data_IF_886234615568
#
_entry.id   IF_886234615568
#
_cell.length_a   1.000
_cell.length_b   1.000
_cell.length_c   1.000
_cell.angle_alpha   90.00
_cell.angle_beta   90.00
_cell.angle_gamma   90.00
#
_symmetry.space_group_name_H-M   'P 1'
#
loop_
_entity.id
_entity.type
_entity.pdbx_description
1 polymer ?
#
# COMPACT_ATOMS: atom_id res chain seq x y z
N UNK A 1 -11.34 3.91 -20.24
CA UNK A 1 -10.72 2.70 -20.74
C UNK A 1 -9.29 2.63 -19.55
N UNK A 2 -9.61 1.88 -19.01
CA UNK A 2 -8.35 1.41 -18.14
C UNK A 2 -7.19 0.81 -18.86
N UNK A 3 -5.95 2.17 -18.51
CA UNK A 3 -4.29 1.90 -19.36
C UNK A 3 -3.92 1.02 -18.42
N UNK A 4 -4.20 0.04 -17.29
CA UNK A 4 -4.00 -0.81 -16.46
C UNK A 4 -3.87 -2.25 -16.49
N UNK A 5 -4.91 -2.72 -17.46
CA UNK A 5 -5.33 -4.40 -17.71
C UNK A 5 -3.53 -4.64 -18.62
N UNK A 6 -3.14 -3.82 -18.96
CA UNK A 6 -2.04 -4.61 -19.93
C UNK A 6 -0.28 -4.12 -19.11
N UNK A 7 -0.65 -3.65 -18.02
CA UNK A 7 0.78 -3.68 -17.48
C UNK A 7 1.87 -5.09 -17.53
N UNK A 8 2.87 -4.98 -17.87
CA UNK A 8 3.96 -5.71 -17.95
C UNK A 8 4.46 -6.40 -16.41
N UNK A 9 4.27 -7.43 -15.78
CA UNK A 9 4.75 -7.60 -14.02
C UNK A 9 6.63 -8.05 -14.30
N UNK A 10 6.79 -6.54 -13.28
CA UNK A 10 8.49 -6.70 -13.04
C UNK A 10 9.00 -7.69 -13.07
N UNK A 11 9.80 -9.05 -13.64
CA UNK A 11 9.86 -10.29 -13.25
C UNK A 11 11.31 -9.77 -13.55
N UNK A 12 12.27 -8.94 -13.97
CA UNK A 12 13.68 -8.99 -14.06
C UNK A 12 14.28 -8.39 -13.08
N UNK A 13 13.29 -8.26 -11.56
CA UNK A 13 14.66 -7.94 -10.65
C UNK A 13 14.92 -9.08 -9.64
N UNK A 14 16.21 -8.95 -9.47
CA UNK A 14 17.33 -9.44 -8.87
C UNK A 14 16.75 -9.60 -7.41
N UNK A 15 16.60 -10.75 -6.49
CA UNK A 15 16.55 -11.14 -5.12
C UNK A 15 17.68 -10.75 -4.23
N UNK A 16 19.32 -11.33 -5.01
CA UNK A 16 20.54 -10.54 -4.31
C UNK A 16 20.82 -8.95 -4.92
N UNK A 17 20.24 -8.19 -5.31
CA UNK A 17 20.50 -6.92 -5.53
C UNK A 17 19.92 -5.83 -4.23
N UNK A 18 20.49 -4.89 -3.98
CA UNK A 18 20.60 -3.74 -3.00
C UNK A 18 19.85 -2.64 -4.44
N UNK A 19 18.92 -2.22 -4.01
CA UNK A 19 18.08 -1.21 -5.06
C UNK A 19 18.31 -0.02 -4.80
N UNK A 20 18.34 1.28 -5.42
CA UNK A 20 18.69 2.40 -4.83
C UNK A 20 16.43 3.01 -5.32
N UNK A 21 15.61 3.41 -4.29
CA UNK A 21 14.70 3.54 -5.12
C UNK A 21 14.56 5.43 -4.94
N UNK A 22 13.40 5.23 -5.87
CA UNK A 22 12.71 7.15 -6.05
C UNK A 22 11.67 7.15 -6.84
N UNK A 23 11.44 8.41 -7.28
CA UNK A 23 9.91 8.77 -8.12
C UNK A 23 10.35 9.61 -8.75
N UNK A 24 9.44 9.57 -9.86
CA UNK A 24 9.50 10.85 -11.19
C UNK A 24 9.04 11.83 -10.75
N UNK A 25 8.76 12.57 -9.75
CA UNK A 25 8.84 13.67 -9.14
C UNK A 25 9.95 14.45 -8.83
N UNK A 26 10.50 13.86 -8.26
CA UNK A 26 11.88 14.00 -8.01
C UNK A 26 13.27 13.96 -8.42
N UNK A 27 12.78 12.87 -9.27
CA UNK A 27 14.18 11.98 -9.89
C UNK A 27 13.81 11.75 -11.39
N UNK A 28 14.29 11.34 -12.60
CA UNK A 28 14.55 10.62 -13.51
C UNK A 28 15.66 10.06 -13.97
N UNK A 29 15.81 9.12 -14.63
CA UNK A 29 17.49 8.37 -15.27
C UNK A 29 17.86 8.81 -16.00
N UNK A 30 17.83 10.35 -16.14
CA UNK A 30 18.93 11.73 -16.50
C UNK A 30 20.31 11.55 -15.65
N UNK A 31 21.11 10.50 -15.32
CA UNK A 31 22.21 11.28 -14.37
C UNK A 31 21.58 9.89 -12.96
N UNK A 32 22.65 10.71 -12.50
CA UNK A 32 22.47 9.88 -10.95
C UNK A 32 21.50 10.27 -9.74
N UNK A 33 20.28 9.63 -9.08
CA UNK A 33 19.33 9.66 -8.45
C UNK A 33 19.90 10.75 -7.11
N UNK A 34 19.42 11.79 -7.44
CA UNK A 34 19.07 12.71 -6.08
C UNK A 34 18.42 12.39 -4.80
N UNK A 35 17.56 11.86 -5.27
CA UNK A 35 16.46 11.74 -3.87
C UNK A 35 16.19 9.91 -3.73
N UNK A 36 16.04 9.79 -2.36
CA UNK A 36 15.51 7.89 -1.85
C UNK A 36 14.39 7.97 -1.24
N UNK A 37 13.94 7.17 -1.31
CA UNK A 37 13.10 6.10 -0.39
C UNK A 37 14.03 5.66 1.04
N UNK A 38 13.19 6.73 1.76
CA UNK A 38 13.88 6.44 3.54
C UNK A 38 13.04 6.40 4.19
N UNK A 39 13.74 5.18 5.23
CA UNK A 39 12.67 5.80 6.85
C UNK A 39 12.68 6.64 7.58
N UNK A 40 11.32 6.77 8.08
CA UNK A 40 11.37 8.16 8.82
C UNK A 40 10.79 8.30 10.03
N UNK A 41 11.40 8.04 11.49
CA UNK A 41 10.72 7.95 12.62
C UNK A 41 9.62 9.11 13.09
N UNK A 42 8.81 8.99 12.85
CA UNK A 42 7.70 9.89 13.58
C UNK A 42 7.41 9.72 15.12
N UNK A 43 6.71 10.79 15.35
CA UNK A 43 6.52 11.40 16.91
C UNK A 43 5.46 9.98 17.02
N UNK A 44 4.60 9.56 15.96
CA UNK A 44 3.33 8.96 16.68
C UNK A 44 4.04 6.89 17.10
N UNK A 45 5.66 7.16 16.67
CA UNK A 45 5.81 5.69 17.10
C UNK A 45 6.25 4.56 15.70
N UNK A 46 5.07 4.97 14.62
CA UNK A 46 5.22 4.23 13.70
C UNK A 46 6.15 4.53 12.81
N UNK A 47 7.13 3.67 12.49
CA UNK A 47 8.09 4.50 11.25
C UNK A 47 7.42 4.59 10.03
N UNK A 48 7.44 6.29 9.80
CA UNK A 48 6.96 6.33 7.71
C UNK A 48 8.41 6.11 7.45
N UNK A 49 7.72 6.65 6.09
CA UNK A 49 8.20 6.70 4.77
C UNK A 49 8.27 8.06 3.92
N UNK A 50 9.16 8.92 3.32
CA UNK A 50 9.54 9.84 2.84
C UNK A 50 10.51 9.45 1.57
N UNK A 51 10.60 10.38 0.41
CA UNK A 51 11.55 10.25 -0.38
C UNK A 51 11.98 11.62 -0.21
N UNK A 52 13.30 11.74 -0.11
CA UNK A 52 14.18 13.07 -0.19
C UNK A 52 15.76 12.58 -0.35
N UNK A 53 16.68 14.24 -0.48
CA UNK A 53 17.47 14.30 -1.04
C UNK A 53 18.49 12.72 -0.36
N UNK A 54 19.47 12.38 -0.88
CA UNK A 54 20.14 11.41 -1.07
C UNK A 54 21.59 12.62 0.05
N UNK A 55 21.14 12.52 1.63
CA UNK A 55 22.09 13.37 2.14
C UNK A 55 23.65 11.68 2.95
N UNK A 56 24.05 11.79 3.93
CA UNK A 56 24.88 10.83 4.44
C UNK A 56 24.35 9.49 4.61
N UNK A 57 22.87 9.60 4.82
CA UNK A 57 21.84 8.31 5.12
C UNK A 57 21.63 7.72 3.74
N UNK A 58 21.62 6.27 3.41
CA UNK A 58 21.53 5.66 2.17
C UNK A 58 20.45 4.63 2.69
N UNK A 59 19.61 4.62 2.16
CA UNK A 59 17.89 3.76 2.13
C UNK A 59 18.28 2.69 1.37
N UNK A 60 18.59 1.16 0.90
CA UNK A 60 18.37 0.68 0.19
C UNK A 60 17.33 -0.84 0.01
N UNK A 61 16.95 -0.97 -0.82
CA UNK A 61 15.80 -2.14 -0.93
C UNK A 61 15.80 -3.04 -2.14
N UNK A 62 15.76 -4.00 -0.73
CA UNK A 62 16.03 -5.57 -1.85
C UNK A 62 14.40 -6.00 -1.40
N UNK A 63 14.30 -6.90 -3.04
CA UNK A 63 13.24 -7.11 -3.43
C UNK A 63 12.67 -9.07 -3.41
N UNK A 64 12.10 -9.56 -2.41
CA UNK A 64 12.57 -10.82 -1.92
C UNK A 64 11.01 -11.61 -2.93
N UNK A 65 10.87 -12.82 -4.26
CA UNK A 65 10.01 -12.62 -4.54
C UNK A 65 9.00 -13.59 -3.60
N UNK A 66 7.64 -14.17 -4.28
CA UNK A 66 7.01 -14.55 -3.29
C UNK A 66 6.01 -15.83 -3.81
N UNK A 67 6.51 -16.68 -3.73
CA UNK A 67 5.82 -17.89 -4.14
C UNK A 67 5.73 -17.88 -5.48
N UNK A 68 4.93 -18.52 -6.58
CA UNK A 68 5.26 -18.53 -7.77
C UNK A 68 4.35 -17.07 -8.65
N UNK A 69 4.04 -16.12 -8.11
CA UNK A 69 3.20 -15.19 -8.97
C UNK A 69 4.25 -14.23 -9.72
N UNK A 70 4.23 -13.96 -10.81
CA UNK A 70 5.06 -13.28 -11.51
C UNK A 70 4.77 -11.45 -10.77
N UNK A 71 6.04 -10.62 -10.76
CA UNK A 71 5.99 -9.95 -10.15
C UNK A 71 5.42 -9.65 -8.59
N UNK A 72 5.74 -10.61 -7.89
CA UNK A 72 4.76 -10.18 -6.22
C UNK A 72 6.46 -10.32 -5.48
N UNK A 73 6.58 -9.34 -4.82
CA UNK A 73 7.58 -9.15 -3.59
C UNK A 73 7.71 -8.90 -2.17
N UNK A 74 8.43 -9.48 -1.33
CA UNK A 74 8.34 -8.56 -0.37
C UNK A 74 9.30 -8.03 0.28
N UNK A 75 9.58 -6.72 0.50
CA UNK A 75 10.66 -5.63 0.49
C UNK A 75 11.33 -5.62 2.02
N UNK A 76 12.62 -5.35 1.84
CA UNK A 76 13.28 -4.90 2.95
C UNK A 76 14.28 -4.20 2.97
N UNK A 77 14.58 -3.35 3.77
CA UNK A 77 15.04 -2.20 3.79
C UNK A 77 16.49 -2.44 4.50
N UNK A 78 17.72 -1.86 3.71
CA UNK A 78 19.36 -2.15 4.32
C UNK A 78 19.44 -1.42 6.03
N UNK A 79 18.41 -0.27 6.57
CA UNK A 79 18.39 0.14 7.75
C UNK A 79 18.04 -0.84 8.84
N UNK A 80 17.50 -1.81 7.99
CA UNK A 80 16.77 -2.51 9.23
C UNK A 80 17.07 -4.09 9.09
N UNK A 81 16.35 -4.73 10.14
CA UNK A 81 17.01 -6.29 10.26
C UNK A 81 15.97 -7.16 9.11
N UNK A 82 16.22 -8.49 8.80
CA UNK A 82 15.29 -9.13 7.81
C UNK A 82 14.01 -9.69 8.67
N UNK A 83 14.14 -8.94 9.76
CA UNK A 83 12.41 -9.08 10.43
C UNK A 83 11.38 -7.84 10.28
N UNK A 84 11.90 -6.84 10.13
CA UNK A 84 11.49 -5.84 9.38
C UNK A 84 10.62 -5.87 7.59
N UNK A 85 9.55 -5.37 7.45
CA UNK A 85 9.13 -5.45 5.93
C UNK A 85 8.56 -4.36 5.73
N UNK A 86 8.88 -4.10 4.56
CA UNK A 86 7.58 -2.88 4.19
C UNK A 86 6.53 -3.60 3.37
N UNK A 87 5.35 -2.23 4.18
CA UNK A 87 4.05 -2.58 4.51
C UNK A 87 3.48 -1.46 4.44
N UNK A 88 1.85 -1.67 4.54
CA UNK A 88 1.01 -0.71 4.31
C UNK A 88 0.22 -0.58 5.52
N UNK A 89 0.25 0.50 6.40
CA UNK A 89 -0.62 0.54 7.05
C UNK A 89 -1.60 1.89 7.58
N UNK A 90 -3.10 1.43 8.04
CA UNK A 90 -3.88 2.11 7.52
C UNK A 90 -4.30 3.11 9.44
N UNK A 91 -4.24 4.66 9.04
CA UNK A 91 -4.20 5.50 9.98
C UNK A 91 -5.82 5.93 10.15
N UNK A 92 -6.41 6.38 11.25
CA UNK A 92 -7.73 6.82 11.28
C UNK A 92 -7.98 8.36 11.34
N UNK A 93 -6.37 9.19 12.17
CA UNK A 93 -6.36 10.49 12.66
C UNK A 93 -5.62 10.93 10.82
N UNK A 94 -4.93 10.09 10.51
CA UNK A 94 -4.54 10.87 9.07
C UNK A 94 -5.47 11.08 8.03
N UNK A 95 -5.27 12.60 7.17
CA UNK A 95 -6.37 13.45 6.14
C UNK A 95 -5.84 13.62 5.16
N UNK A 96 -4.36 13.44 5.21
CA UNK A 96 -3.45 14.81 3.89
C UNK A 96 -4.34 13.79 2.84
N UNK A 97 -4.80 14.71 1.80
CA UNK A 97 -5.52 14.65 0.63
C UNK A 97 -6.83 13.90 0.92
N UNK A 98 -7.43 13.49 2.29
CA UNK A 98 -8.39 12.61 2.17
C UNK A 98 -7.66 11.36 2.16
N UNK A 99 -6.64 10.87 2.49
CA UNK A 99 -5.90 9.35 2.40
C UNK A 99 -5.40 9.11 3.84
N UNK A 100 -5.55 7.99 4.31
CA UNK A 100 -5.25 7.20 5.08
C UNK A 100 -4.42 5.71 5.59
N UNK A 101 -3.97 5.17 4.44
CA UNK A 101 -3.01 4.52 4.24
C UNK A 101 -1.67 4.85 3.87
N UNK A 102 -1.06 4.58 4.72
CA UNK A 102 0.42 4.98 4.29
C UNK A 102 1.25 4.10 4.21
N UNK A 103 2.27 3.94 3.47
CA UNK A 103 3.61 2.79 3.59
C UNK A 103 3.95 3.01 5.22
N UNK A 104 4.44 1.89 5.76
CA UNK A 104 4.94 1.49 7.44
C UNK A 104 5.68 0.80 7.16
N UNK A 105 6.92 0.27 8.18
CA UNK A 105 7.91 -0.87 8.30
C UNK A 105 7.19 -1.42 9.67
N UNK A 106 6.80 -2.82 9.59
CA UNK A 106 6.41 -3.54 10.57
C UNK A 106 6.98 -5.05 10.60
N UNK A 107 6.70 -5.89 11.56
CA UNK A 107 7.49 -7.15 11.80
C UNK A 107 6.71 -7.67 10.66
N UNK A 108 8.01 -8.60 10.09
CA UNK A 108 7.86 -9.78 9.44
C UNK A 108 6.48 -11.22 9.69
N UNK A 109 5.42 -11.28 9.00
CA UNK A 109 4.08 -11.69 9.53
C UNK A 109 3.77 -12.43 8.17
N UNK A 110 4.31 -11.91 7.01
CA UNK A 110 3.61 -12.46 5.37
C UNK A 110 2.31 -12.07 5.01
N UNK A 111 1.76 -11.24 5.71
CA UNK A 111 -0.07 -10.94 5.78
C UNK A 111 0.21 -9.97 4.34
N UNK A 112 -1.37 -10.17 3.65
CA UNK A 112 -0.78 -9.42 2.17
C UNK A 112 -0.79 -7.83 2.21
N UNK A 113 -0.40 -7.24 3.56
CA UNK A 113 -0.23 -5.93 3.49
C UNK A 113 1.28 -6.05 3.62
N UNK A 114 2.01 -7.06 3.40
CA UNK A 114 3.83 -7.15 3.11
C UNK A 114 3.79 -7.31 1.85
N UNK A 115 2.99 -7.89 0.86
CA UNK A 115 3.33 -8.12 0.08
C UNK A 115 2.58 -6.90 -1.70
N UNK A 116 3.82 -6.96 -2.50
CA UNK A 116 3.86 -5.86 -3.39
C UNK A 116 3.27 -6.47 -4.26
N UNK A 117 2.64 -6.30 -5.53
CA UNK A 117 2.58 -6.43 -6.98
C UNK A 117 3.42 -5.43 -7.64
N UNK A 118 4.61 -5.53 -8.19
CA UNK A 118 5.30 -4.68 -8.95
C UNK A 118 5.14 -4.72 -10.44
N UNK A 119 4.49 -4.04 -10.93
CA UNK A 119 4.47 -4.00 -12.54
C UNK A 119 5.62 -2.69 -13.27
N UNK A 120 5.76 -3.06 -14.85
CA UNK A 120 6.53 -2.05 -15.63
C UNK A 120 5.23 -0.86 -15.73
N UNK A 121 5.17 0.32 -15.91
CA UNK A 121 4.53 1.87 -16.18
C UNK A 121 4.94 1.56 -18.12
N UNK A 122 4.08 1.34 -18.77
CA UNK A 122 4.55 1.99 -20.19
C UNK A 122 5.12 0.77 -21.07
N UNK A 123 5.24 0.77 -22.44
CA UNK A 123 5.87 -0.36 -23.14
C UNK A 123 7.46 0.20 -24.19
N UNK A 124 8.08 1.77 -24.20
CA UNK A 124 8.86 1.59 -25.25
C UNK A 124 9.87 2.96 -24.61
N UNK A 125 10.09 3.80 -23.38
CA UNK A 125 11.48 4.59 -23.56
C UNK A 125 12.03 5.17 -21.70
N UNK A 126 10.79 4.62 -20.98
CA UNK A 126 11.57 4.62 -19.22
C UNK A 126 10.89 3.66 -19.00
N UNK A 127 11.40 2.45 -18.63
CA UNK A 127 10.67 1.64 -17.34
C UNK A 127 10.71 2.04 -16.56
N UNK A 128 9.61 2.65 -15.65
CA UNK A 128 8.92 3.16 -14.26
C UNK A 128 8.18 2.07 -13.54
N UNK A 129 8.32 2.03 -12.42
CA UNK A 129 7.53 0.96 -11.87
C UNK A 129 6.29 1.20 -11.05
N UNK A 130 5.19 0.56 -11.18
CA UNK A 130 3.43 0.44 -10.53
C UNK A 130 4.14 -0.45 -9.26
N UNK A 131 3.85 0.24 -7.76
CA UNK A 131 3.72 -0.55 -6.72
C UNK A 131 2.06 -0.85 -6.55
N UNK A 132 1.57 -1.82 -6.27
CA UNK A 132 0.40 -2.11 -5.84
C UNK A 132 0.17 -3.02 -4.71
N UNK A 133 -0.33 -3.20 -3.40
CA UNK A 133 0.20 -3.44 -2.25
C UNK A 133 -1.46 -4.82 -2.79
N UNK A 134 -0.51 -6.00 -2.03
CA UNK A 134 -1.81 -7.21 -2.04
C UNK A 134 -2.77 -7.15 -1.03
N UNK A 135 -3.30 -6.07 0.34
CA UNK A 135 -3.94 -6.12 0.87
C UNK A 135 -5.01 -5.10 0.19
N UNK A 136 -4.58 -4.41 -0.44
CA UNK A 136 -5.60 -2.81 -0.75
C UNK A 136 -5.95 -3.12 -2.25
N UNK A 137 -5.50 -4.11 -3.30
CA UNK A 137 -5.92 -4.79 -4.18
C UNK A 137 -5.14 -3.31 -5.19
N UNK A 138 -6.31 -3.42 -6.32
CA UNK A 138 -5.59 -2.41 -7.72
C UNK A 138 -6.17 -1.33 -7.85
N UNK A 139 -6.79 -0.73 -6.90
CA UNK A 139 -7.46 0.87 -6.91
C UNK A 139 -6.42 1.62 -6.61
N UNK A 140 -5.10 1.33 -5.97
CA UNK A 140 -4.45 2.08 -4.73
C UNK A 140 -3.00 1.96 -5.48
N UNK A 141 -2.15 3.02 -5.75
CA UNK A 141 -0.81 2.45 -5.69
C UNK A 141 0.04 2.95 -4.51
N UNK A 142 1.37 3.02 -4.48
CA UNK A 142 2.16 3.55 -3.64
C UNK A 142 2.61 5.08 -4.41
N UNK A 143 1.97 6.39 -3.81
CA UNK A 143 2.11 7.76 -4.25
C UNK A 143 3.14 8.41 -3.22
N UNK A 144 4.21 9.29 -3.88
CA UNK A 144 4.77 10.46 -2.89
C UNK A 144 3.95 11.78 -3.31
N UNK A 145 3.83 12.14 -1.76
CA UNK A 145 2.22 13.10 -1.89
C UNK A 145 3.63 13.93 -1.41
N UNK A 146 3.73 15.55 -2.65
CA UNK A 146 4.78 16.43 -2.24
C UNK A 146 5.01 17.32 -0.84
N UNK A 147 5.97 16.79 -0.21
CA UNK A 147 6.21 17.27 0.77
C UNK A 147 6.10 16.43 1.91
N UNK A 148 5.00 15.75 1.53
CA UNK A 148 4.61 14.83 3.16
C UNK A 148 5.51 13.31 2.83
N UNK A 149 4.77 12.20 3.53
CA UNK A 149 5.11 10.72 3.36
C UNK A 149 4.54 10.44 1.99
N UNK A 150 5.01 9.24 2.06
CA UNK A 150 4.44 8.04 0.84
C UNK A 150 3.12 7.26 1.63
N UNK A 151 1.84 7.10 0.82
CA UNK A 151 0.59 7.26 0.49
C UNK A 151 -0.13 5.97 -0.31
N UNK A 152 -0.69 5.64 -0.13
CA UNK A 152 -1.41 4.72 -0.84
C UNK A 152 -2.87 5.41 -1.65
N UNK A 153 -2.91 5.79 -3.22
CA UNK A 153 -3.55 6.65 -3.65
C UNK A 153 -3.83 6.03 -4.52
N UNK A 154 -5.05 6.39 -5.08
CA UNK A 154 -5.90 5.89 -6.89
C UNK A 154 -4.92 6.50 -7.40
N UNK A 155 -5.34 6.11 -9.01
CA UNK A 155 -4.34 6.76 -9.83
C UNK A 155 -5.77 8.49 -10.07
N UNK A 156 -4.80 9.13 -9.91
CA UNK A 156 -5.66 10.42 -10.97
C UNK A 156 -5.74 10.45 -12.36
N UNK A 157 -6.12 11.54 -12.73
CA UNK A 157 -6.19 11.89 -14.31
C UNK A 157 -4.55 12.67 -14.96
N UNK A 158 -4.21 11.92 -15.75
CA UNK A 158 -3.61 12.20 -16.29
C UNK A 158 -1.88 12.12 -16.09
N UNK A 159 -0.42 12.41 -16.32
CA UNK A 159 0.46 11.49 -16.63
C UNK A 159 1.10 12.14 -14.49
N UNK A 160 1.16 10.28 -14.13
CA UNK A 160 0.74 10.19 -12.49
C UNK A 160 2.41 10.07 -11.76
N UNK A 161 3.57 11.04 -12.57
CA UNK A 161 4.71 11.13 -11.81
C UNK A 161 5.13 10.62 -10.38
N UNK A 162 3.79 11.13 -9.63
CA UNK A 162 4.41 10.25 -8.12
C UNK A 162 4.24 8.81 -7.90
N UNK A 163 3.69 8.51 -8.91
CA UNK A 163 3.39 7.18 -8.84
C UNK A 163 4.13 6.19 -9.72
N UNK A 164 5.34 6.80 -10.22
CA UNK A 164 6.02 6.40 -11.35
C UNK A 164 7.72 5.91 -10.67
N UNK A 165 7.54 5.00 -9.74
CA UNK A 165 8.95 4.68 -9.31
C UNK A 165 10.23 4.35 -10.36
N UNK A 166 11.35 4.88 -9.60
CA UNK A 166 12.69 4.70 -10.40
C UNK A 166 13.08 4.07 -9.39
N UNK A 167 14.22 2.86 -10.32
CA UNK A 167 15.07 1.88 -9.74
C UNK A 167 16.46 1.40 -10.09
N UNK A 168 17.48 1.69 -9.56
CA UNK A 168 18.85 1.18 -10.25
C UNK A 168 19.17 0.35 -9.24
N UNK A 169 19.84 -0.52 -9.37
CA UNK A 169 21.14 -1.37 -8.73
C UNK A 169 22.10 -0.85 -8.15
N UNK A 170 22.73 -1.30 -7.18
CA UNK A 170 23.73 -0.51 -6.35
C UNK A 170 24.60 -1.17 -6.17
N UNK A 171 24.48 -2.40 -5.52
CA UNK A 171 25.65 -3.54 -5.09
C UNK A 171 24.53 -4.75 -4.77
N UNK A 172 25.21 -6.16 -4.94
CA UNK A 172 25.06 -7.46 -3.99
C UNK A 172 24.79 -7.04 -2.69
N UNK A 173 23.51 -8.17 -2.51
CA UNK A 173 23.14 -8.61 -1.18
C UNK A 173 24.08 -9.14 -0.19
N UNK A 174 24.52 -10.08 -0.78
CA UNK A 174 25.71 -11.01 -0.36
C UNK A 174 25.73 -11.33 1.23
N UNK A 175 24.50 -11.81 1.65
CA UNK A 175 24.04 -11.73 3.16
C UNK A 175 23.46 -12.48 3.71
N UNK A 176 23.69 -13.95 4.02
CA UNK A 176 22.62 -14.87 4.43
C UNK A 176 21.58 -14.44 5.15
N UNK A 177 22.05 -13.70 6.05
CA UNK A 177 20.53 -13.29 6.68
C UNK A 177 19.31 -12.84 5.60
N UNK A 178 19.82 -12.53 4.63
CA UNK A 178 18.93 -11.69 3.64
C UNK A 178 18.43 -13.12 2.27
N UNK A 179 18.81 -13.79 2.68
CA UNK A 179 18.44 -14.89 1.44
C UNK A 179 17.51 -15.71 1.24
N UNK A 180 16.51 -15.79 2.31
CA UNK A 180 15.39 -16.15 2.14
C UNK A 180 14.27 -15.52 2.92
N UNK A 181 13.05 -15.30 2.34
CA UNK A 181 11.89 -15.17 2.75
C UNK A 181 10.96 -15.07 3.87
N UNK A 182 11.31 -14.34 5.34
CA UNK A 182 11.14 -15.00 6.53
C UNK A 182 9.08 -15.17 6.86
N UNK A 183 9.02 -16.52 7.12
CA UNK A 183 7.58 -16.87 7.22
C UNK A 183 7.77 -17.17 8.64
N UNK A 184 6.88 -16.87 9.18
CA UNK A 184 6.62 -16.84 10.55
C UNK A 184 6.70 -17.72 10.61
N UNK A 185 7.45 -18.78 11.40
CA UNK A 185 6.84 -20.39 11.70
C UNK A 185 5.34 -19.99 12.90
N UNK A 186 4.90 -21.39 12.45
CA UNK A 186 3.02 -21.31 12.73
C UNK A 186 3.55 -21.55 14.96
N UNK A 187 2.61 -20.94 15.32
CA UNK A 187 2.96 -21.11 16.79
C UNK A 187 3.44 -22.61 17.14
N UNK A 188 4.54 -22.56 17.89
CA UNK A 188 5.05 -24.25 17.70
C UNK A 188 3.77 -24.62 19.25
N UNK A 189 3.14 -25.78 18.97
CA UNK A 189 2.03 -26.15 19.85
C UNK A 189 3.38 -27.02 21.05
N UNK A 190 3.52 -26.41 22.03
CA UNK A 190 3.83 -26.90 23.35
C UNK A 190 3.60 -29.02 23.72
N UNK A 191 4.70 -28.76 23.38
CA UNK A 191 5.38 -30.36 23.95
C UNK A 191 6.86 -30.82 24.42
N UNK A 192 7.21 -31.12 24.83
CA UNK A 192 7.11 -31.96 26.66
C UNK A 192 8.29 -32.03 26.85
N UNK A 193 8.71 -31.68 28.00
CA UNK A 193 10.10 -31.78 28.79
C UNK A 193 10.26 -33.48 28.56
N UNK A 194 11.45 -34.05 28.11
CA UNK A 194 11.71 -35.22 28.46
C UNK A 194 13.07 -35.21 29.14
N UNK A 195 13.09 -35.29 30.29
CA UNK A 195 14.30 -35.51 30.96
C UNK A 195 15.09 -37.09 30.50
N UNK A 196 16.45 -36.89 30.29
CA UNK A 196 17.18 -37.98 30.24
C UNK A 196 18.51 -37.92 30.84
N UNK A 197 18.62 -37.90 32.61
CA UNK A 197 19.95 -38.64 32.84
C UNK A 197 20.40 -39.90 32.78
N UNK A 198 21.42 -39.50 32.13
CA UNK A 198 22.76 -40.88 32.03
C UNK A 198 23.78 -40.55 32.29
N UNK A 199 24.76 -40.75 33.43
CA UNK A 199 26.44 -40.72 33.55
C UNK A 199 26.88 -42.02 32.78
N UNK A 200 27.90 -42.17 32.03
CA UNK A 200 28.63 -43.19 32.53
C UNK A 200 30.49 -43.30 31.15
N UNK A 201 31.52 -42.55 31.65
CA UNK A 201 32.59 -43.15 31.12
C UNK A 201 33.46 -44.34 30.99
N UNK A 202 33.42 -44.73 29.63
CA UNK A 202 34.85 -45.64 29.33
C UNK A 202 35.54 -45.95 27.68
N UNK A 203 36.15 -45.89 27.49
CA UNK A 203 36.81 -45.82 25.88
C UNK A 203 36.93 -46.93 25.40
N UNK A 204 37.29 -47.15 24.06
CA UNK A 204 37.81 -47.53 23.32
C UNK A 204 37.21 -48.11 21.81
N UNK A 205 37.82 -47.58 20.87
CA UNK A 205 38.36 -48.66 19.59
C UNK A 205 37.54 -49.68 19.05
N UNK A 206 36.83 -49.91 17.69
CA UNK A 206 37.20 -49.60 16.60
C UNK A 206 36.50 -50.17 15.58
N UNK A 207 36.35 -49.55 14.61
CA UNK A 207 36.00 -50.08 12.71
C UNK A 207 34.25 -50.04 12.81
N UNK A 208 33.99 -49.77 11.46
CA UNK A 208 33.27 -50.01 10.55
C UNK A 208 32.25 -48.53 10.53
N UNK A 209 32.03 -48.21 8.88
CA UNK A 209 31.44 -47.88 7.97
C UNK A 209 29.56 -47.77 8.17
N UNK A 210 28.99 -46.39 8.80
CA UNK A 210 28.00 -46.23 7.88
C UNK A 210 27.31 -45.18 7.32
N UNK A 211 26.29 -45.52 6.49
CA UNK A 211 25.66 -43.95 4.95
C UNK A 211 25.05 -43.00 5.70
N UNK A 212 25.54 -42.02 4.76
CA UNK A 212 24.82 -40.45 4.79
C UNK A 212 23.19 -40.82 4.86
N UNK A 213 22.76 -40.28 6.29
CA UNK A 213 21.85 -40.16 5.85
C UNK A 213 20.64 -38.95 5.41
N UNK A 214 20.16 -38.83 5.04
CA UNK A 214 19.38 -37.81 4.26
C UNK A 214 18.23 -37.54 5.18
N UNK A 215 18.32 -36.34 5.55
CA UNK A 215 17.17 -35.67 6.34
C UNK A 215 15.78 -34.88 5.48
N UNK A 216 14.98 -36.03 5.13
CA UNK A 216 13.81 -35.69 4.67
C UNK A 216 13.16 -35.67 5.00
N UNK A 217 12.63 -34.19 4.55
CA UNK A 217 11.29 -33.42 4.73
C UNK A 217 10.14 -33.72 4.44
N UNK A 218 9.23 -34.15 5.71
CA UNK A 218 7.87 -35.16 5.57
C UNK A 218 6.69 -34.08 4.70
N UNK A 219 6.50 -34.93 3.37
CA UNK A 219 4.95 -34.53 2.50
C UNK A 219 4.40 -35.07 3.27
N UNK A 220 3.45 -33.75 2.95
CA UNK A 220 2.05 -34.14 3.29
C UNK A 220 1.17 -35.38 2.60
N UNK A 221 0.80 -36.40 2.99
CA UNK A 221 0.33 -37.63 2.04
C UNK A 221 -0.74 -36.82 1.38
N UNK A 222 -0.90 -37.29 -0.64
CA UNK A 222 -1.83 -36.58 -1.43
C UNK A 222 -2.98 -36.79 -1.03
N UNK A 223 -3.41 -37.94 0.12
CA UNK A 223 -4.63 -37.99 0.65
C UNK A 223 -5.58 -37.07 1.58
N UNK A 224 -4.61 -36.11 2.59
CA UNK A 224 -5.26 -34.67 2.94
C UNK A 224 -5.11 -33.88 1.89
N UNK A 225 -4.55 -33.76 0.88
CA UNK A 225 -4.33 -32.79 -0.31
C UNK A 225 -5.89 -32.82 -1.00
N UNK A 226 -6.01 -34.11 -1.30
CA UNK A 226 -7.03 -34.52 -2.12
C UNK A 226 -8.59 -34.31 -1.66
N UNK A 227 -8.81 -34.57 -0.19
CA UNK A 227 -10.13 -33.59 0.72
C UNK A 227 -10.67 -32.56 0.63
N UNK A 228 -9.40 -31.82 0.42
CA UNK A 228 -9.58 -30.00 0.82
C UNK A 228 -10.25 -29.77 -0.55
N UNK A 229 -9.97 -30.00 -1.81
CA UNK A 229 -10.20 -29.52 -2.88
C UNK A 229 -11.82 -29.86 -3.58
N UNK A 230 -12.30 -30.49 -2.66
CA UNK A 230 -13.44 -31.28 -3.13
C UNK A 230 -14.66 -30.67 -2.22
N UNK A 231 -14.28 -30.12 -1.28
CA UNK A 231 -15.07 -29.58 0.00
C UNK A 231 -15.04 -28.36 -0.67
N UNK A 232 -14.41 -27.56 -1.11
CA UNK A 232 -14.32 -26.40 -1.24
C UNK A 232 -15.51 -25.91 -2.29
N UNK A 233 -15.59 -27.08 -3.54
CA UNK A 233 -16.52 -26.82 -4.52
C UNK A 233 -17.88 -26.62 -3.40
N UNK A 234 -18.52 -27.52 -2.75
CA UNK A 234 -19.48 -28.14 -2.03
C UNK A 234 -19.70 -26.42 -1.31
N UNK A 235 -18.97 -26.27 -0.58
CA UNK A 235 -18.80 -25.22 0.46
C UNK A 235 -19.26 -24.00 -0.20
N UNK A 236 -18.77 -23.56 -1.24
CA UNK A 236 -19.02 -22.43 -2.21
C UNK A 236 -20.55 -22.20 -3.18
N UNK A 237 -20.79 -23.36 -3.46
CA UNK A 237 -22.38 -23.50 -4.08
C UNK A 237 -23.11 -23.34 -3.18
N UNK A 238 -22.84 -23.86 -1.71
CA UNK A 238 -24.01 -23.82 -0.61
C UNK A 238 -24.21 -22.59 -0.08
N UNK A 239 -23.31 -21.32 0.27
CA UNK A 239 -23.33 -20.00 0.30
C UNK A 239 -23.74 -19.42 -0.58
N UNK A 240 -23.54 -19.66 -1.96
CA UNK A 240 -24.07 -18.78 -3.20
C UNK A 240 -25.22 -19.15 -2.94
N UNK A 241 -26.17 -20.45 -3.35
CA UNK A 241 -27.31 -20.21 -3.02
C UNK A 241 -27.99 -19.52 -1.77
N UNK A 242 -27.62 -19.39 -0.50
CA UNK A 242 -27.98 -19.18 0.65
C UNK A 242 -27.81 -17.64 0.83
N UNK A 243 -26.82 -16.87 -0.08
CA UNK A 243 -26.93 -15.62 -0.28
C UNK A 243 -27.83 -14.98 -1.61
N UNK A 244 -28.23 -16.09 -2.66
CA UNK A 244 -29.13 -15.71 -3.30
C UNK A 244 -30.67 -15.65 -2.81
N UNK A 245 -30.64 -16.95 -1.77
CA UNK A 245 -32.34 -17.24 -1.10
C UNK A 245 -32.09 -15.99 -0.17
N UNK A 246 -31.78 -15.16 0.52
CA UNK A 246 -31.80 -14.25 1.30
C UNK A 246 -31.41 -12.76 0.35
N UNK A 247 -31.22 -12.77 -0.43
CA UNK A 247 -31.67 -11.36 -1.38
C UNK A 247 -32.84 -11.65 -2.37
N UNK A 248 -33.44 -12.49 -2.80
CA UNK A 248 -34.47 -12.81 -2.91
C UNK A 248 -36.11 -12.84 -2.23
N UNK A 249 -35.60 -12.86 -1.11
CA UNK A 249 -36.56 -12.56 0.06
C UNK A 249 -36.41 -11.22 0.42
N UNK A 250 -35.37 -10.36 0.19
CA UNK A 250 -35.59 -9.02 0.57
C UNK A 250 -36.06 -8.30 -0.03
N UNK A 251 -36.09 -9.00 -1.71
CA UNK A 251 -36.57 -8.14 -2.45
C UNK A 251 -38.11 -8.21 -2.93
N UNK A 252 -38.88 -8.80 -2.05
CA UNK A 252 -40.73 -8.79 -1.73
C UNK A 252 -41.11 -8.23 -1.07
N UNK A 253 -40.44 -7.59 0.08
CA UNK A 253 -40.86 -6.85 1.46
C UNK A 253 -40.77 -4.77 1.18
N UNK A 254 -40.58 -4.59 -0.09
CA UNK A 254 -40.45 -3.24 -0.27
C UNK A 254 -41.86 -3.13 -1.16
N UNK A 255 -42.87 -3.26 -0.37
CA UNK A 255 -44.52 -2.26 -0.71
C UNK A 255 -44.37 -0.96 -0.01
N UNK A 256 -44.68 -0.30 -0.40
CA UNK A 256 -44.85 1.19 0.32
C UNK A 256 -45.66 1.15 0.58
N UNK A 257 -46.11 1.85 1.63
CA UNK A 257 -47.51 2.22 1.96
C UNK A 257 -47.70 3.34 1.58
N UNK A 258 -49.27 3.84 0.71
CA UNK A 258 -50.22 5.11 0.35
C UNK A 258 -50.23 5.61 1.81
N UNK A 259 -50.35 6.81 1.16
CA UNK A 259 -50.67 7.84 2.64
C UNK A 259 -52.32 8.57 1.45
N UNK A 260 -53.37 8.05 1.74
CA UNK A 260 -54.68 9.31 1.17
C UNK A 260 -54.84 10.76 1.57
N UNK A 261 -54.93 11.48 0.42
CA UNK A 261 -56.17 12.44 0.67
C UNK A 261 -56.29 13.67 1.47
N UNK A 262 -56.29 15.16 0.93
CA UNK A 262 -57.18 15.07 -0.24
C UNK A 262 -56.92 17.60 0.12
N UNK A 263 -57.26 17.72 -0.69
CA UNK A 263 -58.03 19.31 -0.67
C UNK A 263 -57.00 20.37 -1.61
N UNK A 264 -57.31 20.23 -2.48
CA UNK A 264 -57.99 21.40 -3.25
C UNK A 264 -57.46 22.66 -4.05
N UNK A 265 -57.68 22.46 -5.84
CA UNK A 265 -57.75 23.85 -6.05
C UNK A 265 -56.44 24.35 -6.81
N UNK A 266 -56.38 25.18 -8.37
CA UNK A 266 -57.30 24.74 -9.76
C UNK A 266 -56.28 25.41 -10.75
N UNK A 267 -56.98 24.88 -12.04
CA UNK A 267 -57.10 25.56 -13.37
C UNK A 267 -55.41 25.77 -14.38
N UNK A 268 -55.90 24.83 -15.34
CA UNK A 268 -55.29 25.44 -16.70
C UNK A 268 -54.28 24.69 -16.85
N UNK A 269 -54.64 24.01 -18.27
CA UNK A 269 -53.61 23.96 -19.04
C UNK A 269 -53.65 24.90 -20.30
N UNK A 270 -53.02 24.25 -21.71
CA UNK A 270 -51.39 23.58 -21.58
C UNK A 270 -50.64 23.97 -23.10
N UNK A 271 -49.72 23.66 -23.44
CA UNK A 271 -49.07 23.30 -24.64
C UNK A 271 -47.69 24.13 -24.61
N UNK A 272 -46.81 23.39 -25.41
CA UNK A 272 -45.88 24.04 -26.32
C UNK A 272 -44.61 23.37 -26.52
N UNK A 273 -44.64 22.10 -27.32
CA UNK A 273 -43.80 21.43 -28.07
C UNK A 273 -43.07 21.99 -28.76
N UNK A 274 -41.64 22.35 -29.22
CA UNK A 274 -40.71 22.03 -30.25
C UNK A 274 -39.29 22.03 -29.91
N UNK A 275 -38.26 21.27 -30.94
CA UNK A 275 -37.31 20.78 -30.84
C UNK A 275 -36.42 21.95 -31.60
N UNK A 276 -35.12 21.56 -31.48
CA UNK A 276 -33.90 21.80 -32.27
C UNK A 276 -33.24 23.40 -32.37
N UNK A 277 -32.09 23.87 -32.12
CA UNK A 277 -30.89 24.00 -32.88
C UNK A 277 -29.64 24.00 -33.00
N UNK A 278 -28.76 23.83 -33.53
CA UNK A 278 -27.03 23.86 -33.48
C UNK A 278 -26.88 25.41 -32.45
N UNK A 279 -25.38 24.70 -31.97
CA UNK A 279 -23.89 25.01 -32.13
C UNK A 279 -23.42 25.82 -32.56
N UNK A 280 -22.36 26.30 -31.60
CA UNK A 280 -21.34 27.46 -31.79
C UNK A 280 -20.10 26.63 -31.12
N UNK A 281 -19.34 26.81 -32.15
CA UNK A 281 -17.71 26.94 -31.94
C UNK A 281 -17.08 28.57 -31.14
N UNK A 282 -15.91 27.85 -30.52
CA UNK A 282 -15.25 29.13 -30.01
C UNK A 282 -14.27 29.43 -30.77
N UNK A 283 -13.47 30.76 -31.13
CA UNK A 283 -12.13 30.71 -31.61
C UNK A 283 -10.98 31.09 -30.77
N UNK A 284 -9.53 30.76 -31.19
CA UNK A 284 -8.44 30.30 -30.06
C UNK A 284 -7.92 31.82 -30.65
N UNK A 285 -7.76 32.79 -29.59
CA UNK A 285 -7.19 34.14 -30.36
C UNK A 285 -6.06 34.05 -29.53
N UNK A 286 -4.69 34.25 -30.57
CA UNK A 286 -2.94 34.41 -30.01
C UNK A 286 -2.49 35.71 -29.97
N UNK A 287 -2.52 36.36 -28.96
CA UNK A 287 -1.45 37.64 -29.18
C UNK A 287 -0.70 37.28 -27.96
N UNK A 288 0.66 37.88 -28.80
CA UNK A 288 1.86 37.89 -28.10
C UNK A 288 1.93 38.87 -27.02
N UNK A 289 2.18 38.87 -25.34
CA UNK A 289 2.33 40.20 -24.69
C UNK A 289 4.25 40.18 -24.37
N UNK A 290 4.49 41.26 -24.91
CA UNK A 290 5.87 41.29 -24.13
C UNK A 290 5.67 42.28 -22.77
N UNK A 291 6.58 41.48 -21.83
CA UNK A 291 6.76 41.74 -20.04
C UNK A 291 7.79 42.64 -19.87
N UNK A 292 6.83 43.70 -19.54
CA UNK A 292 7.48 44.94 -18.64
C UNK A 292 6.19 44.43 -17.17
N UNK A 293 6.83 44.35 -16.38
CA UNK A 293 6.53 44.21 -15.32
C UNK A 293 5.97 45.76 -14.49
N UNK A 294 4.97 45.88 -13.60
CA UNK A 294 4.95 46.82 -12.77
C UNK A 294 5.34 46.14 -11.28
N UNK A 295 5.26 47.15 -10.56
CA UNK A 295 6.15 46.35 -8.91
C UNK A 295 4.90 46.28 -8.16
N UNK A 296 4.37 45.69 -7.22
CA UNK A 296 3.28 45.37 -6.26
C UNK A 296 3.22 46.67 -5.77
N UNK A 297 2.22 46.47 -5.35
CA UNK A 297 1.76 48.37 -4.12
C UNK A 297 1.66 47.74 -2.71
N UNK A 298 2.52 48.66 -2.26
CA UNK A 298 2.72 48.65 -1.06
C UNK A 298 2.00 48.22 -0.04
N UNK A 299 2.35 47.15 1.04
CA UNK A 299 1.28 46.65 2.03
C UNK A 299 0.96 47.88 3.44
N UNK A 300 -0.36 48.30 3.55
CA UNK A 300 -0.41 49.00 4.80
C UNK A 300 -0.36 47.98 5.95
N UNK A 301 0.37 48.31 6.98
CA UNK A 301 0.12 47.84 8.06
C UNK A 301 -0.79 48.41 9.04
N UNK A 302 -1.65 47.66 9.31
CA UNK A 302 -2.94 47.75 10.32
C UNK A 302 -2.54 48.53 12.17
N UNK A 303 -2.85 49.45 12.57
CA UNK A 303 -2.72 49.85 13.90
C UNK A 303 -2.79 48.76 15.17
N UNK A 304 -1.64 48.64 16.02
CA UNK A 304 -1.93 47.40 16.44
C UNK A 304 -2.23 48.06 18.16
N UNK A 305 -3.65 48.42 18.03
CA UNK A 305 -4.25 48.76 19.87
C UNK A 305 -5.07 47.48 20.17
N UNK A 306 -4.64 46.23 20.37
CA UNK A 306 -6.00 45.67 21.23
C UNK A 306 -4.73 44.56 22.26
N UNK A 307 -4.92 45.17 23.81
CA UNK A 307 -4.14 44.90 24.55
C UNK A 307 -4.92 43.27 24.51
N UNK A 308 -4.53 42.25 25.57
CA UNK A 308 -4.48 40.77 25.12
C UNK A 308 -5.62 40.83 26.67
N UNK A 309 -6.89 40.47 26.03
CA UNK A 309 -8.09 39.78 27.10
C UNK A 309 -7.60 38.64 28.05
N UNK A 310 -7.47 39.10 29.38
CA UNK A 310 -7.12 38.06 30.05
C UNK A 310 -8.06 36.91 30.45
N UNK A 311 -8.57 35.46 30.49
CA UNK A 311 -9.48 34.63 31.04
C UNK A 311 -9.08 34.45 31.84
N UNK A 312 -10.47 34.69 32.63
CA UNK A 312 -10.54 34.47 34.27
C UNK A 312 -10.20 33.02 34.72
N UNK A 313 -9.43 32.95 35.53
CA UNK A 313 -9.24 31.08 35.59
C UNK A 313 -10.09 30.52 36.96
N UNK A 314 -10.35 29.02 35.75
CA UNK A 314 -11.28 28.28 36.18
C UNK A 314 -10.53 27.89 37.74
N UNK A 315 -11.78 27.94 38.64
CA UNK A 315 -11.42 27.76 40.09
C UNK A 315 -11.49 25.94 39.80
N UNK A 316 -10.37 25.47 40.60
CA UNK A 316 -10.21 24.45 41.33
C UNK A 316 -11.57 23.98 42.11
N UNK A 317 -12.81 23.12 41.84
CA UNK A 317 -13.57 22.36 42.57
C UNK A 317 -13.06 21.55 43.46
N UNK A 318 -12.14 21.60 44.82
CA UNK A 318 -11.96 20.57 45.72
C UNK A 318 -13.21 20.31 46.34
N UNK A 319 -13.89 19.07 46.20
CA UNK A 319 -14.36 18.67 48.06
C UNK A 319 -14.04 17.11 47.50
N UNK A 320 -13.98 16.69 48.99
CA UNK A 320 -13.59 15.85 49.71
C UNK A 320 -14.43 14.77 49.77
N UNK A 321 -14.30 13.40 49.78
CA UNK A 321 -14.49 12.31 50.44
C UNK A 321 -15.21 11.03 50.29
#
# INVERSE_FOLDING_TARGET
MSDFEDLKKATDIDPNVWYHLTEEWVDDYDGDFEGMLQTQKEDSGDDGFRVFSVANRKTYWQFQPIGKKPGRYSLRCSETTTRKQFAVCYRDWESVENRRTRACLTDSDGTESQQWDVSLWGTNKTETYLFTNVANGTKYHLDVIPGAAVFMSPNLDGYQKRQRWLMTSVKDVDDDAYSTVFTNPPPESTRDAGTTTDSSSNAATDSASSSSSDSGSSSLSGGAIAGIAIGAVLGVLAFALLGFFLWRRKRRNNGFPAKPDEAMGSHSAPMGDHSQFAGYKTPIDRTPINSTSPAPPPLHELPSTQNPVELPAAEQRHELR
#
